data_IF_220327282741
#
_entry.id   IF_220327282741
#
_cell.length_a   1.000
_cell.length_b   1.000
_cell.length_c   1.000
_cell.angle_alpha   90.00
_cell.angle_beta   90.00
_cell.angle_gamma   90.00
#
_symmetry.space_group_name_H-M   'P 1'
#
loop_
_entity.id
_entity.type
_entity.pdbx_description
1 polymer ?
#
# COMPACT_ATOMS: atom_id res chain seq x y z
N UNK A 1 93.42 8.61 74.67
CA UNK A 1 93.04 8.50 73.66
C UNK A 1 91.99 7.82 73.88
N UNK A 2 90.42 8.40 73.87
CA UNK A 2 89.40 7.78 73.75
C UNK A 2 88.71 7.75 72.58
N UNK A 3 88.36 6.76 72.00
CA UNK A 3 87.35 6.05 70.77
C UNK A 3 86.22 6.60 70.80
N UNK A 4 86.14 7.10 70.09
CA UNK A 4 84.29 7.50 70.04
C UNK A 4 83.39 6.43 69.16
N UNK A 5 83.02 5.44 69.06
CA UNK A 5 82.06 4.54 68.55
C UNK A 5 80.52 5.43 68.43
N UNK A 6 80.74 5.52 66.89
CA UNK A 6 79.64 6.12 66.00
C UNK A 6 78.34 5.05 66.16
N UNK A 7 77.47 5.05 66.24
CA UNK A 7 76.50 4.03 65.76
C UNK A 7 75.69 4.44 65.11
N UNK A 8 75.93 4.08 63.54
CA UNK A 8 75.36 4.49 62.49
C UNK A 8 73.92 3.87 62.20
N UNK A 9 72.92 4.81 62.66
CA UNK A 9 71.45 3.81 62.75
C UNK A 9 71.09 4.27 61.35
N UNK A 10 71.37 3.26 60.47
CA UNK A 10 70.71 3.23 59.38
C UNK A 10 68.96 3.18 59.01
N UNK A 11 68.69 4.17 59.29
CA UNK A 11 66.61 4.31 58.57
C UNK A 11 66.73 4.04 57.26
N UNK A 12 66.29 2.65 57.10
CA UNK A 12 65.81 2.10 55.79
C UNK A 12 64.40 2.62 55.80
N UNK A 13 63.99 4.01 55.72
CA UNK A 13 62.43 4.42 54.86
C UNK A 13 62.28 3.40 53.59
N UNK A 14 61.73 2.41 54.01
CA UNK A 14 60.39 1.95 53.29
C UNK A 14 59.53 2.39 52.66
N UNK A 15 59.71 2.79 51.90
CA UNK A 15 58.39 3.60 50.54
C UNK A 15 57.67 2.50 50.50
N UNK A 16 56.17 2.41 50.91
CA UNK A 16 55.46 1.91 50.90
C UNK A 16 54.39 2.38 49.82
N UNK A 17 54.73 2.17 48.49
CA UNK A 17 53.86 2.90 47.13
C UNK A 17 52.83 1.53 47.01
N UNK A 18 51.85 2.09 47.86
CA UNK A 18 50.69 1.41 48.10
C UNK A 18 49.38 1.50 46.73
N UNK A 19 50.18 0.47 45.88
CA UNK A 19 49.60 -0.03 44.13
C UNK A 19 48.20 -0.05 44.96
N UNK A 20 47.23 0.31 44.74
CA UNK A 20 45.68 0.16 44.85
C UNK A 20 45.55 0.00 43.39
N UNK A 21 45.35 -1.87 43.17
CA UNK A 21 45.21 -2.42 42.01
C UNK A 21 44.25 -1.75 41.55
N UNK A 22 44.24 -0.78 39.90
CA UNK A 22 42.86 -0.71 39.59
C UNK A 22 42.39 -1.57 39.42
N UNK A 23 41.03 -2.13 39.40
CA UNK A 23 40.43 -2.87 38.42
C UNK A 23 40.23 -2.42 36.75
N UNK A 24 40.49 -3.45 36.07
CA UNK A 24 40.43 -3.55 34.60
C UNK A 24 39.83 -4.71 33.83
N UNK A 25 38.73 -4.88 34.61
CA UNK A 25 38.13 -5.76 34.25
C UNK A 25 36.66 -5.40 34.20
N UNK A 26 36.05 -5.62 33.07
CA UNK A 26 34.56 -4.49 32.92
C UNK A 26 33.31 -5.90 33.31
N UNK A 27 31.92 -5.31 33.98
CA UNK A 27 31.01 -5.87 34.04
C UNK A 27 30.79 -7.19 32.92
N UNK A 28 30.29 -7.78 33.83
CA UNK A 28 29.95 -9.17 32.93
C UNK A 28 27.99 -9.09 33.26
N UNK A 29 27.35 -9.21 32.30
CA UNK A 29 25.75 -9.35 32.22
C UNK A 29 25.39 -10.90 32.36
N UNK A 30 24.55 -10.64 33.30
CA UNK A 30 23.93 -12.26 33.47
C UNK A 30 23.01 -12.65 32.35
N UNK A 31 22.51 -12.34 31.47
CA UNK A 31 21.46 -12.27 30.81
C UNK A 31 21.67 -10.90 29.32
N UNK A 32 21.94 -11.84 28.02
CA UNK A 32 21.45 -11.65 27.01
C UNK A 32 20.36 -11.47 26.47
N UNK A 33 19.76 -10.21 25.83
CA UNK A 33 18.39 -10.26 25.79
C UNK A 33 18.77 -10.96 24.10
N UNK A 34 17.49 -11.66 23.30
CA UNK A 34 18.14 -12.26 22.06
C UNK A 34 16.91 -11.58 20.97
N UNK A 35 17.52 -11.30 19.84
CA UNK A 35 16.51 -10.82 19.19
C UNK A 35 15.02 -11.06 18.88
N UNK A 36 14.63 -10.15 18.56
CA UNK A 36 12.68 -10.75 18.19
C UNK A 36 12.33 -9.89 16.84
N UNK A 37 11.54 -11.04 15.83
CA UNK A 37 10.56 -10.27 14.79
C UNK A 37 8.96 -10.05 15.21
N UNK A 38 8.90 -9.34 14.67
CA UNK A 38 7.18 -9.05 15.06
C UNK A 38 6.57 -8.79 13.53
N UNK A 39 5.46 -8.76 13.47
CA UNK A 39 5.02 -7.65 12.02
C UNK A 39 3.98 -6.79 12.35
N UNK A 40 4.17 -6.17 13.70
CA UNK A 40 2.96 -4.43 13.58
C UNK A 40 4.39 -4.45 14.46
N UNK A 41 4.45 -3.00 14.47
CA UNK A 41 4.53 -1.89 15.79
C UNK A 41 4.51 -2.33 16.85
N UNK A 42 2.76 -2.16 17.02
CA UNK A 42 2.31 -2.70 18.41
C UNK A 42 2.56 -3.91 19.12
N UNK A 43 3.32 -4.78 18.35
CA UNK A 43 3.41 -6.06 18.49
C UNK A 43 4.81 -5.99 19.36
N UNK A 44 5.84 -4.97 19.07
CA UNK A 44 7.20 -4.84 20.15
C UNK A 44 6.84 -5.01 21.50
N UNK A 45 7.59 -5.73 22.17
CA UNK A 45 7.71 -6.70 23.68
C UNK A 45 8.37 -5.34 23.97
N UNK A 46 8.37 -4.80 25.66
CA UNK A 46 8.70 -4.13 26.41
C UNK A 46 10.33 -4.61 26.26
N UNK A 47 11.22 -3.59 26.89
CA UNK A 47 12.73 -4.06 26.76
C UNK A 47 12.64 -4.94 28.16
N UNK A 48 13.60 -5.86 27.86
CA UNK A 48 13.60 -7.08 29.14
C UNK A 48 14.23 -6.38 30.03
N UNK A 49 13.91 -6.54 31.04
CA UNK A 49 15.04 -6.69 32.95
C UNK A 49 16.05 -7.46 32.44
N UNK A 50 17.31 -6.95 32.27
CA UNK A 50 18.81 -7.65 32.43
C UNK A 50 19.20 -6.69 33.53
N UNK A 51 20.32 -7.86 33.88
CA UNK A 51 21.38 -7.33 35.30
C UNK A 51 22.86 -7.48 34.87
N UNK A 52 23.64 -6.97 35.64
CA UNK A 52 25.25 -6.84 35.33
C UNK A 52 25.83 -6.96 36.73
N UNK A 53 27.03 -7.96 36.67
CA UNK A 53 27.32 -7.61 38.25
C UNK A 53 29.28 -7.77 37.53
N UNK A 54 29.87 -7.02 38.42
CA UNK A 54 31.18 -6.85 39.07
C UNK A 54 31.99 -7.25 39.79
N UNK A 55 32.81 -8.07 39.69
CA UNK A 55 33.45 -8.71 41.30
C UNK A 55 32.58 -9.16 42.59
N UNK A 56 31.57 -9.55 41.84
CA UNK A 56 30.05 -10.35 42.76
C UNK A 56 29.29 -8.68 43.24
N UNK A 57 29.51 -7.76 42.79
CA UNK A 57 28.63 -6.50 43.30
C UNK A 57 27.63 -6.23 41.93
N UNK A 58 26.38 -5.95 42.15
CA UNK A 58 25.82 -5.06 41.17
C UNK A 58 25.79 -4.13 40.41
N UNK A 59 25.84 -3.90 39.09
CA UNK A 59 26.78 -2.90 38.51
C UNK A 59 24.71 -2.34 37.57
N UNK A 60 24.81 -0.97 37.97
CA UNK A 60 23.87 0.04 37.15
C UNK A 60 24.14 -0.23 36.09
N UNK A 61 22.60 -0.14 35.34
CA UNK A 61 23.19 -0.19 33.74
C UNK A 61 22.07 1.05 32.92
N UNK A 62 22.97 1.60 31.92
CA UNK A 62 22.11 2.49 30.99
C UNK A 62 21.66 1.91 29.90
N UNK A 63 19.85 2.18 29.47
CA UNK A 63 19.32 1.94 28.98
C UNK A 63 19.06 2.91 27.71
N UNK A 64 19.74 2.42 26.31
CA UNK A 64 19.07 3.21 24.98
C UNK A 64 18.70 2.32 23.89
N UNK A 65 17.61 3.01 23.59
CA UNK A 65 16.66 2.84 22.35
C UNK A 65 16.34 3.63 21.35
N UNK A 66 16.61 3.25 20.04
CA UNK A 66 16.57 3.54 18.48
C UNK A 66 16.01 3.24 17.59
N UNK A 67 15.19 4.00 16.93
CA UNK A 67 14.50 3.17 15.40
C UNK A 67 15.72 3.42 14.35
N UNK A 68 15.78 2.88 13.76
CA UNK A 68 16.30 3.31 12.47
C UNK A 68 15.68 1.98 11.44
N UNK A 69 15.66 2.49 9.90
CA UNK A 69 15.45 2.11 8.83
C UNK A 69 13.68 1.90 8.42
N UNK A 70 13.17 2.99 8.38
CA UNK A 70 11.46 3.10 8.96
C UNK A 70 11.76 3.29 7.28
N UNK A 71 11.04 2.02 6.97
CA UNK A 71 10.35 2.17 5.14
C UNK A 71 8.70 2.37 5.14
N UNK A 72 8.29 2.03 6.68
CA UNK A 72 6.69 2.17 6.72
C UNK A 72 6.44 2.52 8.39
N UNK A 73 5.96 2.70 8.45
CA UNK A 73 5.14 2.34 10.30
C UNK A 73 5.30 1.15 10.77
N UNK A 74 5.50 -0.32 10.10
CA UNK A 74 5.71 -1.60 10.47
C UNK A 74 6.58 -2.06 9.42
N UNK A 75 7.75 -1.38 9.17
CA UNK A 75 8.97 -2.11 8.84
C UNK A 75 9.82 -1.03 8.51
N UNK A 76 10.70 -1.14 10.07
CA UNK A 76 11.70 -0.38 10.74
C UNK A 76 12.43 -2.02 11.81
N UNK A 77 13.81 -1.48 12.39
CA UNK A 77 14.55 -1.71 13.20
C UNK A 77 14.51 -0.93 14.85
N UNK A 78 14.01 -1.62 15.67
CA UNK A 78 14.47 -1.08 17.54
C UNK A 78 15.54 -1.93 17.65
N UNK A 79 16.42 -0.60 17.64
CA UNK A 79 18.28 -1.09 18.87
C UNK A 79 17.61 -0.56 19.74
N UNK A 80 18.15 -1.84 20.81
CA UNK A 80 18.34 -1.45 21.98
C UNK A 80 19.69 -1.98 22.44
N UNK A 81 20.54 -0.79 23.44
CA UNK A 81 21.50 -1.07 23.67
C UNK A 81 21.63 -0.59 25.40
N UNK A 82 21.95 -1.86 26.05
CA UNK A 82 22.71 -1.72 27.58
C UNK A 82 23.69 -1.72 27.55
N UNK A 83 24.73 -0.75 28.77
CA UNK A 83 25.61 -0.42 29.01
C UNK A 83 25.66 -0.16 30.30
N UNK A 84 27.01 -1.11 31.21
CA UNK A 84 26.96 -1.59 32.79
C UNK A 84 28.63 -0.39 32.03
N UNK A 85 28.87 0.28 33.34
CA UNK A 85 30.18 0.85 33.85
C UNK A 85 30.31 0.69 35.53
N UNK A 86 31.37 0.49 35.48
CA UNK A 86 32.10 -0.09 36.76
C UNK A 86 32.69 1.79 37.80
N UNK A 87 32.78 1.35 38.98
CA UNK A 87 33.48 2.35 39.70
C UNK A 87 35.28 2.63 39.32
N UNK A 88 35.46 1.53 38.51
CA UNK A 88 37.07 1.61 37.95
C UNK A 88 36.68 2.49 36.98
N UNK A 89 35.60 2.67 35.50
CA UNK A 89 35.10 3.24 34.47
C UNK A 89 35.55 2.04 33.42
N UNK A 90 35.42 0.86 33.95
CA UNK A 90 35.46 -0.64 32.72
C UNK A 90 34.01 -0.43 32.38
N UNK A 91 34.01 -0.62 30.84
CA UNK A 91 32.59 -0.50 30.35
C UNK A 91 32.51 -2.10 29.26
N UNK A 92 30.99 -2.25 29.49
CA UNK A 92 29.96 -3.55 28.52
C UNK A 92 29.40 -3.21 28.38
N UNK A 93 28.98 -3.70 27.13
CA UNK A 93 27.38 -3.15 26.31
C UNK A 93 26.83 -4.98 25.69
N UNK A 94 25.76 -5.07 25.45
CA UNK A 94 25.03 -5.72 25.32
C UNK A 94 23.60 -5.27 24.08
N UNK A 95 23.03 -5.32 23.44
CA UNK A 95 22.67 -5.48 22.04
C UNK A 95 21.46 -6.54 21.89
N UNK A 96 20.01 -5.60 21.55
CA UNK A 96 19.04 -6.34 21.10
C UNK A 96 18.14 -5.53 19.85
N UNK A 97 18.05 -6.24 18.35
CA UNK A 97 17.15 -5.82 17.50
C UNK A 97 16.37 -6.43 17.67
N UNK A 98 15.17 -5.42 17.65
CA UNK A 98 13.66 -6.34 17.27
C UNK A 98 13.52 -5.26 15.57
N UNK A 99 12.96 -6.88 14.93
CA UNK A 99 12.70 -6.78 13.35
C UNK A 99 11.07 -6.02 13.29
N UNK A 100 10.86 -5.16 13.12
CA UNK A 100 9.54 -5.14 12.78
C UNK A 100 9.17 -5.27 11.29
N UNK A 101 8.16 -5.83 10.86
CA UNK A 101 8.40 -6.41 8.93
C UNK A 101 7.24 -6.65 8.80
N UNK A 102 6.34 -5.60 8.26
CA UNK A 102 4.65 -6.51 7.99
C UNK A 102 4.85 -6.79 6.29
N UNK A 103 4.32 -8.12 5.99
CA UNK A 103 4.56 -8.42 4.64
C UNK A 103 2.84 -9.02 4.49
N UNK A 104 1.96 -9.07 5.03
CA UNK A 104 0.89 -9.45 4.68
C UNK A 104 -0.33 -8.44 4.53
N UNK A 105 -0.70 -8.85 3.33
CA UNK A 105 -1.62 -8.33 2.74
C UNK A 105 -3.04 -7.91 3.82
N UNK A 106 -3.70 -6.76 3.63
CA UNK A 106 -5.02 -6.81 4.62
C UNK A 106 -5.97 -7.91 3.86
N UNK A 107 -6.89 -8.03 4.51
CA UNK A 107 -7.99 -8.65 4.05
C UNK A 107 -9.56 -8.11 3.82
N UNK A 108 -10.11 -8.31 2.83
CA UNK A 108 -11.39 -7.36 2.58
C UNK A 108 -12.25 -8.61 3.26
N UNK A 109 -13.40 -7.64 3.87
CA UNK A 109 -14.65 -8.38 4.48
C UNK A 109 -15.29 -9.18 3.25
N UNK A 110 -16.49 -9.85 3.23
CA UNK A 110 -17.35 -10.79 2.22
C UNK A 110 -17.92 -9.29 1.48
N UNK A 111 -17.21 -9.21 0.25
CA UNK A 111 -17.83 -8.08 -0.93
C UNK A 111 -18.90 -8.70 -1.43
N UNK A 112 -20.15 -7.56 -1.64
CA UNK A 112 -21.56 -8.30 -2.53
C UNK A 112 -20.55 -8.98 -3.74
N UNK A 113 -21.72 -10.49 -3.83
CA UNK A 113 -21.57 -11.41 -5.14
C UNK A 113 -21.94 -11.02 -6.08
N UNK A 114 -21.19 -11.07 -7.49
CA UNK A 114 -22.22 -10.91 -8.70
C UNK A 114 -23.50 -11.34 -8.78
N UNK A 115 -23.68 -10.15 -9.48
CA UNK A 115 -25.63 -10.77 -9.59
C UNK A 115 -26.22 -10.32 -11.24
N UNK A 116 -27.33 -10.49 -11.75
CA UNK A 116 -27.84 -10.51 -13.36
C UNK A 116 -29.62 -9.69 -12.73
N UNK A 117 -29.54 -8.79 -13.06
CA UNK A 117 -30.52 -7.64 -12.90
C UNK A 117 -31.37 -7.58 -13.97
N UNK A 118 -33.06 -7.45 -14.08
CA UNK A 118 -33.67 -6.90 -15.13
C UNK A 118 -33.89 -5.80 -15.65
N UNK A 119 -33.44 -4.95 -14.84
CA UNK A 119 -33.71 -3.49 -14.94
C UNK A 119 -33.05 -2.90 -14.20
N UNK A 120 -32.47 -1.27 -14.67
CA UNK A 120 -31.36 -0.73 -13.34
C UNK A 120 -32.04 -0.18 -12.23
N UNK A 121 -33.19 -0.38 -12.12
CA UNK A 121 -33.56 0.09 -10.71
C UNK A 121 -33.33 -1.19 -9.54
N UNK A 122 -33.49 -2.63 -10.41
CA UNK A 122 -32.59 -3.37 -9.52
C UNK A 122 -31.22 -3.56 -9.37
N UNK A 123 -30.60 -2.55 -9.54
CA UNK A 123 -29.14 -2.52 -9.10
C UNK A 123 -29.10 -2.49 -7.67
N UNK A 124 -28.37 -3.18 -7.04
CA UNK A 124 -28.14 -3.76 -5.79
C UNK A 124 -27.78 -2.06 -4.50
N UNK A 125 -27.73 -1.36 -3.78
CA UNK A 125 -27.32 -0.33 -3.25
C UNK A 125 -26.00 -0.39 -2.99
N UNK A 126 -24.72 0.22 -3.20
CA UNK A 126 -23.63 0.46 -2.69
C UNK A 126 -23.60 -0.15 -1.45
N UNK A 127 -22.99 -1.40 -0.44
CA UNK A 127 -23.11 -1.31 1.23
C UNK A 127 -21.95 -0.70 1.35
N UNK A 128 -22.27 0.25 3.08
CA UNK A 128 -22.20 1.40 3.27
C UNK A 128 -20.41 0.42 3.90
N UNK A 129 -19.68 1.08 3.77
CA UNK A 129 -18.60 1.01 4.45
C UNK A 129 -18.40 -0.26 4.16
N UNK A 130 -17.26 -0.70 3.64
CA UNK A 130 -16.67 -2.14 3.39
C UNK A 130 -15.24 -1.54 4.07
N UNK A 131 -14.64 -2.38 5.12
CA UNK A 131 -13.48 -1.93 5.73
C UNK A 131 -12.67 -3.47 5.53
N UNK A 132 -11.19 -3.45 5.26
CA UNK A 132 -10.35 -3.99 5.45
C UNK A 132 -9.82 -4.30 6.95
N UNK A 133 -8.98 -6.00 7.41
CA UNK A 133 -8.82 -5.38 8.37
C UNK A 133 -7.39 -6.38 8.03
N UNK A 134 -6.34 -6.24 8.88
CA UNK A 134 -5.09 -6.25 8.78
C UNK A 134 -4.55 -6.99 10.04
N UNK A 135 -3.34 -7.60 9.99
CA UNK A 135 -2.70 -8.29 11.50
C UNK A 135 -2.33 -7.16 12.61
N UNK A 136 -2.01 -5.80 11.64
CA UNK A 136 -1.89 -4.53 12.17
C UNK A 136 -3.04 -3.84 12.74
N UNK A 137 -4.40 -4.20 12.32
CA UNK A 137 -5.34 -3.16 12.52
C UNK A 137 -6.32 -3.19 11.78
N UNK A 138 -7.15 -2.00 11.61
CA UNK A 138 -8.08 -1.61 10.14
C UNK A 138 -7.38 -0.73 9.19
N UNK A 139 -7.43 -1.33 8.14
CA UNK A 139 -7.21 -0.39 6.65
C UNK A 139 -8.16 -0.22 6.19
N UNK A 140 -7.94 1.09 5.10
CA UNK A 140 -9.03 1.79 4.54
C UNK A 140 -9.47 1.04 3.42
N UNK A 141 -10.77 1.29 2.91
CA UNK A 141 -10.59 0.74 1.33
C UNK A 141 -11.26 1.58 0.74
N UNK A 142 -10.94 1.87 -0.90
CA UNK A 142 -11.26 2.37 -1.64
C UNK A 142 -12.15 1.64 -2.29
N UNK A 143 -13.23 2.52 -2.82
CA UNK A 143 -14.62 1.92 -3.50
C UNK A 143 -14.44 2.67 -5.25
N UNK A 144 -14.67 1.48 -6.43
CA UNK A 144 -14.61 2.21 -7.29
C UNK A 144 -15.69 1.70 -8.77
N UNK A 145 -16.52 2.55 -9.56
CA UNK A 145 -17.43 1.73 -9.46
C UNK A 145 -16.95 2.12 -11.72
N UNK A 146 -17.41 1.32 -12.41
CA UNK A 146 -17.18 1.32 -13.30
C UNK A 146 -18.27 0.62 -14.80
N UNK A 147 -18.74 1.75 -15.49
CA UNK A 147 -19.91 0.89 -16.74
C UNK A 147 -18.51 0.56 -17.68
N UNK A 148 -18.68 -0.47 -18.20
CA UNK A 148 -17.47 -1.13 -18.94
C UNK A 148 -18.36 -1.55 -20.02
N UNK A 149 -19.44 -1.81 -20.47
CA UNK A 149 -20.03 -2.84 -21.87
C UNK A 149 -21.43 -1.96 -21.44
N UNK A 150 -22.00 -1.39 -22.74
CA UNK A 150 -23.36 -1.20 -23.26
C UNK A 150 -23.10 -2.28 -24.02
N UNK A 151 -24.24 -2.76 -24.10
CA UNK A 151 -24.80 -3.61 -25.35
C UNK A 151 -26.13 -3.03 -26.08
N UNK A 152 -27.07 -2.22 -24.84
CA UNK A 152 -27.86 -1.18 -25.09
C UNK A 152 -27.88 -0.03 -23.95
N UNK A 153 -29.24 0.71 -24.20
CA UNK A 153 -29.40 1.37 -23.30
C UNK A 153 -29.90 0.71 -21.61
N UNK A 154 -30.68 -0.77 -22.15
CA UNK A 154 -30.87 -1.28 -21.09
C UNK A 154 -30.36 -2.44 -20.86
N UNK A 155 -29.33 -2.75 -21.53
CA UNK A 155 -27.97 -3.71 -21.17
C UNK A 155 -26.94 -3.55 -20.87
N UNK A 156 -26.59 -3.33 -19.50
CA UNK A 156 -24.67 -3.03 -19.56
C UNK A 156 -24.04 -3.86 -18.45
N UNK A 157 -23.21 -3.98 -18.20
CA UNK A 157 -21.90 -4.34 -17.56
C UNK A 157 -21.96 -3.46 -16.23
N UNK A 158 -21.74 -3.23 -15.08
CA UNK A 158 -21.19 -2.57 -13.72
C UNK A 158 -20.09 -3.71 -13.23
N UNK A 159 -18.94 -2.79 -13.23
CA UNK A 159 -17.59 -3.71 -12.33
C UNK A 159 -17.59 -2.66 -10.92
N UNK A 160 -17.82 -2.87 -9.98
CA UNK A 160 -17.27 -2.66 -8.65
C UNK A 160 -16.07 -3.43 -8.21
N UNK A 161 -15.37 -1.98 -7.44
CA UNK A 161 -14.16 -2.52 -7.27
C UNK A 161 -14.10 -2.20 -5.71
N UNK A 162 -13.38 -3.16 -4.90
CA UNK A 162 -12.62 -2.49 -3.23
C UNK A 162 -11.41 -2.64 -3.69
N UNK A 163 -10.74 -2.05 -3.05
CA UNK A 163 -8.93 -2.16 -2.95
C UNK A 163 -8.71 -1.24 -1.43
N UNK A 164 -7.98 -2.16 -1.16
CA UNK A 164 -7.22 -1.62 0.13
C UNK A 164 -5.67 -1.86 0.43
N UNK A 165 -5.45 -0.99 0.67
CA UNK A 165 -3.30 -0.58 1.10
C UNK A 165 -3.27 -0.57 2.00
N UNK A 166 -2.21 -1.21 3.19
CA UNK A 166 -1.90 -1.26 4.20
C UNK A 166 -0.77 0.20 3.86
N UNK A 167 -0.24 -0.01 5.31
CA UNK A 167 0.76 1.54 5.49
C UNK A 167 1.74 1.26 5.31
N UNK A 168 2.36 -0.17 4.80
CA UNK A 168 3.81 -1.09 3.93
C UNK A 168 3.61 -1.00 2.77
N UNK A 169 2.41 -0.70 1.82
CA UNK A 169 2.07 -1.19 0.21
C UNK A 169 1.25 -2.88 0.23
N UNK A 170 1.11 -3.33 0.65
CA UNK A 170 0.29 -5.03 0.90
C UNK A 170 -0.85 -4.71 0.51
N UNK A 171 -1.26 -5.42 -0.43
CA UNK A 171 -2.55 -5.13 -1.56
C UNK A 171 -3.75 -5.76 -1.35
N UNK A 172 -4.67 -5.92 -1.28
CA UNK A 172 -5.98 -6.55 -1.77
C UNK A 172 -6.89 -5.82 -2.57
N UNK A 173 -7.33 -6.50 -3.41
CA UNK A 173 -8.71 -6.16 -4.25
C UNK A 173 -10.27 -6.84 -4.33
N UNK A 174 -11.31 -7.02 -4.85
CA UNK A 174 -12.31 -7.53 -4.61
C UNK A 174 -12.85 -6.96 -5.93
N UNK A 175 -13.66 -7.51 -6.64
CA UNK A 175 -15.11 -7.16 -7.82
C UNK A 175 -15.98 -7.83 -7.73
N UNK A 176 -17.42 -6.73 -7.72
CA UNK A 176 -18.72 -7.52 -8.39
C UNK A 176 -18.75 -7.05 -9.38
N UNK A 177 -19.43 -8.19 -10.48
CA UNK A 177 -19.78 -7.85 -11.54
C UNK A 177 -21.28 -7.99 -11.51
N UNK A 178 -21.69 -7.07 -11.74
CA UNK A 178 -23.58 -6.51 -11.69
C UNK A 178 -23.80 -6.36 -13.58
N UNK A 179 -24.76 -7.27 -13.89
CA UNK A 179 -25.05 -7.28 -15.43
C UNK A 179 -26.51 -7.31 -15.46
N UNK A 180 -27.04 -6.06 -16.20
CA UNK A 180 -28.07 -5.84 -16.11
C UNK A 180 -29.02 -6.21 -17.48
N UNK A 181 -29.75 -6.83 -17.77
CA UNK A 181 -30.34 -7.48 -18.92
C UNK A 181 -32.06 -7.11 -18.98
N UNK A 182 -32.25 -6.29 -19.79
CA UNK A 182 -33.59 -6.27 -20.42
C UNK A 182 -34.29 -7.30 -20.41
N UNK A 183 -35.58 -7.77 -19.67
CA UNK A 183 -36.60 -8.80 -19.43
C UNK A 183 -37.86 -7.82 -20.69
N UNK A 184 -37.77 -7.31 -21.57
CA UNK A 184 -38.65 -7.01 -22.39
C UNK A 184 -40.34 -7.43 -21.93
N UNK A 185 -40.81 -7.01 -20.60
CA UNK A 185 -42.00 -7.43 -20.63
C UNK A 185 -42.90 -6.83 -21.69
N UNK A 186 -43.17 -7.83 -22.75
CA UNK A 186 -44.51 -7.57 -23.60
C UNK A 186 -45.18 -6.78 -23.06
N UNK A 187 -45.95 -5.63 -22.85
CA UNK A 187 -46.98 -4.92 -23.11
C UNK A 187 -46.50 -3.34 -23.88
N UNK A 188 -46.44 -2.65 -24.83
CA UNK A 188 -47.73 -1.73 -25.49
C UNK A 188 -47.59 -1.17 -26.86
N UNK A 189 -48.44 -1.20 -27.68
CA UNK A 189 -48.32 -0.80 -29.31
C UNK A 189 -47.62 -0.19 -29.93
N UNK A 190 -46.90 -0.20 -31.03
CA UNK A 190 -46.40 0.56 -31.65
C UNK A 190 -45.61 1.42 -31.76
N UNK A 191 -43.88 1.25 -32.50
CA UNK A 191 -43.95 1.51 -33.66
C UNK A 191 -42.78 0.41 -34.51
N UNK A 192 -42.79 0.15 -35.51
CA UNK A 192 -41.25 -0.61 -36.17
C UNK A 192 -40.19 0.51 -36.18
N UNK A 193 -39.62 0.38 -35.23
CA UNK A 193 -38.27 0.37 -35.65
C UNK A 193 -37.31 -0.38 -35.87
N UNK A 194 -37.27 -0.95 -37.30
CA UNK A 194 -36.02 -1.89 -37.58
C UNK A 194 -34.53 -1.10 -37.01
N UNK A 195 -33.95 -1.70 -35.94
CA UNK A 195 -32.82 -2.15 -35.77
C UNK A 195 -31.82 -1.05 -36.86
N UNK A 196 -31.22 0.15 -36.68
CA UNK A 196 -30.98 1.58 -37.39
C UNK A 196 -29.33 1.35 -36.45
N UNK A 197 -29.03 0.01 -37.45
CA UNK A 197 -27.47 -0.15 -36.83
C UNK A 197 -26.47 0.87 -37.49
N UNK A 198 -25.75 1.64 -36.28
CA UNK A 198 -24.78 2.71 -36.84
C UNK A 198 -23.64 2.21 -37.70
N UNK A 199 -23.28 2.53 -39.15
CA UNK A 199 -22.59 2.05 -39.96
C UNK A 199 -21.39 3.13 -40.29
N UNK A 200 -20.16 3.05 -39.83
CA UNK A 200 -19.06 3.46 -39.93
C UNK A 200 -18.15 3.34 -41.80
N UNK A 201 -18.24 4.59 -42.78
CA UNK A 201 -17.48 3.77 -43.73
C UNK A 201 -16.44 5.17 -44.45
N UNK A 202 -15.24 4.87 -44.53
CA UNK A 202 -14.74 3.51 -44.35
C UNK A 202 -14.39 3.06 -43.26
N UNK A 203 -13.76 2.03 -42.99
CA UNK A 203 -13.60 1.64 -41.48
C UNK A 203 -12.70 0.30 -41.60
N UNK A 204 -11.67 -0.12 -42.01
CA UNK A 204 -10.24 1.36 -41.13
C UNK A 204 -10.33 2.64 -42.45
N UNK A 205 -10.44 3.48 -41.60
CA UNK A 205 -9.94 4.94 -42.44
C UNK A 205 -8.56 5.02 -42.28
N UNK A 206 -8.55 6.21 -43.24
CA UNK A 206 -7.37 7.21 -43.32
C UNK A 206 -7.23 8.58 -42.75
N UNK A 207 -8.50 8.68 -41.83
CA UNK A 207 -8.73 9.41 -40.79
C UNK A 207 -10.06 11.04 -41.96
N UNK A 208 -10.35 10.79 -42.66
CA UNK A 208 -11.65 10.66 -43.53
C UNK A 208 -13.15 9.30 -43.27
N UNK A 209 -13.73 9.62 -42.57
CA UNK A 209 -14.90 8.84 -42.47
C UNK A 209 -16.03 9.36 -42.29
N UNK A 210 -16.87 8.29 -42.76
CA UNK A 210 -18.82 8.54 -42.44
C UNK A 210 -19.51 8.07 -41.35
N UNK A 211 -20.62 8.30 -40.18
CA UNK A 211 -21.21 7.61 -39.94
C UNK A 211 -23.04 7.76 -40.14
N UNK A 212 -23.27 7.05 -40.49
CA UNK A 212 -25.02 6.79 -41.20
C UNK A 212 -26.01 6.21 -39.70
N UNK A 213 -26.85 6.67 -39.59
CA UNK A 213 -27.91 6.07 -38.80
C UNK A 213 -27.97 7.11 -37.67
N UNK A 214 -27.79 8.45 -37.64
CA UNK A 214 -27.34 9.51 -36.90
C UNK A 214 -28.25 10.68 -36.76
N UNK A 215 -28.63 11.14 -37.54
CA UNK A 215 -29.67 11.91 -37.63
C UNK A 215 -30.27 12.53 -36.52
N UNK A 216 -30.09 13.92 -36.06
CA UNK A 216 -29.90 14.20 -35.02
C UNK A 216 -29.39 14.06 -33.35
N UNK A 217 -28.96 13.14 -33.57
CA UNK A 217 -27.71 12.96 -32.26
C UNK A 217 -26.89 13.14 -32.52
N UNK A 218 -26.09 13.62 -30.90
CA UNK A 218 -25.06 13.56 -30.69
C UNK A 218 -23.52 12.82 -30.98
N UNK A 219 -22.71 12.72 -32.06
CA UNK A 219 -22.03 12.20 -32.33
C UNK A 219 -20.63 12.83 -31.36
N UNK A 220 -19.51 11.57 -30.60
CA UNK A 220 -18.49 11.93 -29.87
C UNK A 220 -17.18 10.69 -30.60
N UNK A 221 -16.05 11.30 -30.55
CA UNK A 221 -15.23 10.34 -30.87
C UNK A 221 -13.93 10.31 -29.61
N UNK A 222 -14.11 8.99 -29.51
CA UNK A 222 -12.83 8.93 -28.19
C UNK A 222 -11.21 8.01 -28.61
N UNK A 223 -10.22 8.71 -27.90
CA UNK A 223 -9.13 7.77 -28.13
C UNK A 223 -9.41 6.72 -27.79
N UNK A 224 -8.03 5.68 -27.92
CA UNK A 224 -8.29 4.29 -27.03
C UNK A 224 -8.07 4.54 -25.57
N UNK A 225 -7.81 5.22 -25.09
CA UNK A 225 -7.25 6.05 -23.98
C UNK A 225 -8.55 6.41 -23.11
N UNK A 226 -10.07 6.97 -23.76
CA UNK A 226 -10.75 7.78 -23.19
C UNK A 226 -10.80 8.80 -23.36
N UNK A 227 -9.85 9.85 -24.15
CA UNK A 227 -10.03 11.10 -24.25
C UNK A 227 -10.50 11.62 -25.56
N UNK A 228 -11.56 12.50 -24.82
CA UNK A 228 -12.77 12.94 -26.38
C UNK A 228 -11.46 13.81 -27.05
N UNK A 229 -11.75 13.73 -28.29
CA UNK A 229 -10.89 14.18 -29.75
C UNK A 229 -12.04 15.09 -30.58
N UNK A 230 -13.14 14.31 -30.57
CA UNK A 230 -14.80 15.17 -31.77
C UNK A 230 -15.32 15.20 -31.12
N UNK A 231 -16.53 16.36 -31.95
CA UNK A 231 -17.60 16.13 -31.15
C UNK A 231 -18.59 16.91 -31.81
N UNK A 232 -19.96 16.20 -32.65
CA UNK A 232 -20.28 16.74 -33.62
C UNK A 232 -21.98 16.39 -33.39
N UNK A 233 -23.21 17.52 -33.39
CA UNK A 233 -24.29 17.02 -33.22
C UNK A 233 -24.91 16.72 -35.23
N UNK A 234 -25.65 15.70 -35.37
CA UNK A 234 -25.89 15.58 -36.89
C UNK A 234 -26.88 15.98 -37.23
N UNK A 235 -26.98 16.67 -38.39
CA UNK A 235 -28.08 17.58 -38.91
C UNK A 235 -28.67 16.49 -40.08
N UNK A 236 -28.06 15.56 -40.44
CA UNK A 236 -28.13 14.74 -41.55
C UNK A 236 -27.89 12.70 -41.20
N UNK A 237 -28.48 12.18 -41.51
CA UNK A 237 -28.50 10.85 -41.49
C UNK A 237 -27.19 10.06 -42.22
N UNK A 238 -26.60 10.82 -42.34
CA UNK A 238 -25.12 10.17 -42.46
C UNK A 238 -24.49 11.80 -42.73
N UNK A 239 -23.33 11.65 -41.50
CA UNK A 239 -22.48 12.70 -40.92
C UNK A 239 -20.95 12.37 -41.41
N UNK A 240 -20.64 13.43 -42.00
CA UNK A 240 -18.85 13.18 -42.71
C UNK A 240 -17.70 13.77 -41.55
N UNK A 241 -16.78 13.05 -41.30
CA UNK A 241 -15.50 13.69 -40.41
C UNK A 241 -14.52 13.52 -41.05
N UNK A 242 -13.21 14.57 -41.10
CA UNK A 242 -12.33 14.93 -41.37
C UNK A 242 -11.49 15.20 -40.79
N UNK A 243 -11.34 14.02 -39.87
CA UNK A 243 -10.02 14.71 -38.66
C UNK A 243 -8.50 14.00 -38.54
N UNK A 244 -7.49 14.59 -38.13
CA UNK A 244 -6.19 14.10 -38.29
C UNK A 244 -5.99 13.34 -36.76
N UNK A 245 -6.74 11.77 -37.14
CA UNK A 245 -6.16 10.72 -36.37
C UNK A 245 -4.67 10.60 -36.52
N UNK A 246 -4.03 9.78 -35.11
CA UNK A 246 -2.89 9.06 -35.73
C UNK A 246 -3.34 8.06 -35.98
N UNK A 247 -2.76 6.65 -36.37
CA UNK A 247 -3.07 5.45 -36.25
C UNK A 247 -3.36 4.82 -35.31
N UNK A 248 -4.53 4.04 -34.84
CA UNK A 248 -4.79 3.31 -33.64
C UNK A 248 -6.51 3.01 -33.87
N UNK A 249 -6.84 3.15 -32.58
CA UNK A 249 -8.16 2.58 -32.34
C UNK A 249 -8.75 3.62 -31.79
N UNK A 250 -10.31 3.72 -32.16
CA UNK A 250 -10.88 5.01 -31.84
C UNK A 250 -12.16 4.46 -31.32
N UNK A 251 -13.09 5.01 -30.32
CA UNK A 251 -14.73 4.75 -30.20
C UNK A 251 -15.05 5.88 -30.52
N UNK A 252 -16.52 5.30 -31.56
CA UNK A 252 -17.19 6.57 -32.04
C UNK A 252 -18.62 6.10 -31.51
N UNK A 253 -18.83 7.12 -30.85
CA UNK A 253 -19.92 6.96 -29.50
C UNK A 253 -21.31 8.24 -29.76
N UNK A 254 -22.15 7.24 -30.05
CA UNK A 254 -23.47 8.28 -30.16
C UNK A 254 -24.37 8.41 -28.74
N UNK A 255 -25.20 9.14 -28.71
CA UNK A 255 -26.16 8.65 -27.10
C UNK A 255 -26.85 7.02 -26.76
N UNK A 256 -26.98 6.87 -28.04
CA UNK A 256 -28.02 5.23 -28.36
C UNK A 256 -26.84 3.85 -28.51
N UNK A 257 -25.42 4.49 -29.35
CA UNK A 257 -24.84 3.03 -29.68
C UNK A 257 -23.56 3.83 -29.43
N UNK A 258 -22.66 2.72 -29.71
CA UNK A 258 -21.01 2.96 -30.01
C UNK A 258 -20.50 1.91 -31.14
N UNK A 259 -19.43 2.16 -32.05
CA UNK A 259 -18.18 1.46 -32.53
C UNK A 259 -17.46 1.97 -32.56
N UNK A 260 -16.63 0.93 -33.14
CA UNK A 260 -14.73 0.81 -33.40
C UNK A 260 -14.51 1.28 -34.10
N UNK A 261 -14.05 2.21 -34.41
CA UNK A 261 -13.28 3.27 -36.16
C UNK A 261 -11.45 2.33 -35.71
N UNK A 262 -11.16 2.43 -37.22
CA UNK A 262 -9.72 1.68 -37.23
C UNK A 262 -9.51 2.84 -37.92
N UNK A 263 -8.15 3.63 -37.76
CA UNK A 263 -7.18 4.77 -38.21
C UNK A 263 -5.75 3.95 -38.69
N UNK A 264 -6.03 3.41 -40.39
CA UNK A 264 -4.81 3.08 -40.96
C UNK A 264 -3.53 3.92 -41.34
#
# INVERSE_FOLDING_TARGET
MKHKYIFLVLLITFSFSAHSQQDTIPPEFNTIPNDTIVSCMVLVPSPPAITASDNGTSIPIDYTETITDSICRNQLFVNRIWTATDNSGNTASVKQIVIVNDTIAPVLPEIPRDTVVTNPEQIPPIPLAIRATDNCGLVATAFFEVILDFIDDNNFIINRTWESTDDCGNYVFGVQEIIITDKMTSATSAIDFSLSSISIYPNPSNGDFSISGVKGQLISVYSSNGNLVAKKIANSNTEHFNLKLAKGIYYICTPEKSKKLIIK
#
